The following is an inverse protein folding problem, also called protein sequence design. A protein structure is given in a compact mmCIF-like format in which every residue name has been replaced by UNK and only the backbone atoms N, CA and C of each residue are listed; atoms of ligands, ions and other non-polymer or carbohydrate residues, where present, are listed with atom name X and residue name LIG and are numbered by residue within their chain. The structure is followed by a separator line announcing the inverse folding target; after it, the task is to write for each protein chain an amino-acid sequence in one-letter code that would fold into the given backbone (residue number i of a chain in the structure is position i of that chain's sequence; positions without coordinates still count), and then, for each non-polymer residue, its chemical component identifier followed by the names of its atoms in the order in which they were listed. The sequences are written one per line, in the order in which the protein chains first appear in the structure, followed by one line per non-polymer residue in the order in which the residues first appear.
data_IF_782637565311
#
_entry.id   IF_782637565311
#
_cell.length_a   1.000
_cell.length_b   1.000
_cell.length_c   1.000
_cell.angle_alpha   90.00
_cell.angle_beta   90.00
_cell.angle_gamma   90.00
#
_symmetry.space_group_name_H-M   'P 1'
#
loop_
_entity.id
_entity.type
_entity.pdbx_description
1 polymer ?
#
# COMPACT_ATOMS: atom_id res chain seq x y z
N UNK A 1 4.46 -15.55 21.25
CA UNK A 1 5.69 -14.69 19.96
C UNK A 1 5.06 -13.86 19.17
N UNK A 2 5.99 -13.21 18.88
CA UNK A 2 5.62 -11.77 18.13
C UNK A 2 4.21 -11.66 17.20
N UNK A 3 2.94 -11.58 17.42
CA UNK A 3 2.11 -11.49 16.68
C UNK A 3 2.22 -10.80 15.33
N UNK A 4 3.01 -9.80 15.26
CA UNK A 4 3.16 -8.69 14.06
C UNK A 4 4.61 -8.88 13.44
N UNK A 5 4.53 -8.69 12.17
CA UNK A 5 5.91 -8.30 11.02
C UNK A 5 6.83 -6.99 11.60
N UNK A 6 7.97 -7.43 11.24
CA UNK A 6 9.14 -6.07 11.54
C UNK A 6 8.58 -5.13 11.11
N UNK A 7 8.11 -4.96 9.51
CA UNK A 7 7.75 -3.95 9.43
C UNK A 7 6.96 -2.93 9.79
N UNK A 8 5.85 -3.64 10.72
CA UNK A 8 4.98 -2.77 11.17
C UNK A 8 5.40 -2.46 12.66
N UNK A 9 6.07 -3.87 13.35
CA UNK A 9 6.98 -3.14 14.68
C UNK A 9 7.84 -1.94 14.71
N UNK A 10 8.22 -1.82 13.27
CA UNK A 10 9.39 -0.45 12.62
C UNK A 10 8.28 0.82 12.70
N UNK A 11 7.07 0.73 11.90
CA UNK A 11 6.16 1.69 12.16
C UNK A 11 6.02 2.31 13.62
N UNK A 12 5.40 1.39 14.43
CA UNK A 12 5.17 1.69 15.39
C UNK A 12 6.39 2.08 16.69
N UNK A 13 7.30 2.02 16.62
CA UNK A 13 8.37 2.58 17.19
C UNK A 13 8.68 4.14 16.71
N UNK A 14 8.54 4.47 15.71
CA UNK A 14 8.74 6.43 15.35
C UNK A 14 7.43 6.72 15.60
N UNK A 15 8.34 8.35 15.60
CA UNK A 15 6.73 8.93 16.36
C UNK A 15 5.80 9.16 15.54
N UNK A 16 4.66 9.09 15.66
CA UNK A 16 4.04 9.33 14.97
C UNK A 16 3.58 11.11 14.17
N UNK A 17 4.57 11.42 13.31
CA UNK A 17 4.79 12.46 13.25
C UNK A 17 5.73 12.75 11.13
N UNK A 18 5.69 13.75 10.99
CA UNK A 18 6.31 13.83 9.54
C UNK A 18 7.57 13.56 9.48
N UNK A 19 8.45 13.37 10.48
CA UNK A 19 10.07 12.75 10.73
C UNK A 19 9.59 11.15 10.88
N UNK A 20 9.03 10.71 12.04
CA UNK A 20 8.78 9.52 12.05
C UNK A 20 8.36 8.80 10.58
N UNK A 21 6.83 9.66 10.10
CA UNK A 21 6.83 8.50 8.73
C UNK A 21 7.82 8.62 7.48
N UNK A 22 8.50 9.77 7.33
CA UNK A 22 9.70 9.77 6.41
C UNK A 22 10.70 8.51 6.64
N UNK A 23 11.14 8.68 8.07
CA UNK A 23 11.90 7.38 8.05
C UNK A 23 11.75 6.24 7.60
N UNK A 24 10.50 6.13 8.33
CA UNK A 24 9.55 4.64 7.76
C UNK A 24 9.90 4.60 6.45
N UNK A 25 9.22 5.43 5.68
CA UNK A 25 8.93 5.51 4.25
C UNK A 25 10.46 5.19 3.61
N UNK A 26 11.53 5.91 3.99
CA UNK A 26 12.80 5.87 3.35
C UNK A 26 13.19 4.11 3.70
N UNK A 27 12.91 3.54 5.40
CA UNK A 27 13.59 2.03 5.31
C UNK A 27 12.41 1.44 4.50
N UNK A 28 11.68 1.49 4.28
CA UNK A 28 10.97 0.51 2.95
C UNK A 28 10.97 0.29 1.94
N UNK A 29 11.61 2.02 1.42
CA UNK A 29 12.16 1.91 -0.03
C UNK A 29 13.55 1.24 -0.09
N UNK A 30 14.08 1.48 0.80
CA UNK A 30 15.68 0.63 0.96
C UNK A 30 15.12 -0.89 1.09
N UNK A 31 14.60 -1.48 1.65
CA UNK A 31 14.00 -2.72 1.07
C UNK A 31 13.60 -3.08 -0.07
N UNK A 32 12.85 -2.14 -0.11
CA UNK A 32 11.85 -2.90 -1.68
C UNK A 32 12.39 -1.47 -3.01
N UNK A 33 13.55 -1.15 -3.37
CA UNK A 33 14.00 -0.46 -3.96
C UNK A 33 13.01 0.31 -5.02
N UNK A 34 12.11 -0.86 -6.07
CA UNK A 34 11.29 -0.43 -6.98
C UNK A 34 10.15 0.80 -6.39
N UNK A 35 9.45 0.54 -5.50
CA UNK A 35 8.80 1.81 -4.63
C UNK A 35 9.53 3.08 -4.74
N UNK A 36 10.62 3.46 -4.47
CA UNK A 36 11.08 4.65 -4.80
C UNK A 36 10.92 5.32 -5.73
N UNK A 37 10.43 4.59 -7.11
CA UNK A 37 10.11 5.35 -8.17
C UNK A 37 8.62 6.14 -8.23
N UNK A 38 8.22 5.78 -7.09
CA UNK A 38 6.83 6.81 -7.01
C UNK A 38 6.94 7.80 -5.75
N UNK A 39 8.00 7.84 -4.98
CA UNK A 39 8.53 9.20 -3.47
C UNK A 39 6.78 8.60 -3.32
N UNK A 40 6.68 7.31 -3.05
CA UNK A 40 5.96 7.06 -1.71
C UNK A 40 6.25 7.39 0.25
N UNK A 41 5.26 8.11 0.59
CA UNK A 41 5.09 8.42 2.01
C UNK A 41 4.23 8.12 2.44
N UNK A 42 4.16 6.87 3.46
CA UNK A 42 2.92 5.96 3.94
C UNK A 42 2.99 7.00 5.40
N UNK A 43 1.48 7.34 5.56
CA UNK A 43 0.88 8.34 6.53
C UNK A 43 0.30 8.02 7.54
N UNK A 44 -0.22 6.95 7.40
CA UNK A 44 -1.07 6.07 7.95
C UNK A 44 -1.04 4.30 8.13
N UNK A 45 -1.00 3.77 9.01
CA UNK A 45 -0.85 2.29 8.77
C UNK A 45 -1.11 1.35 9.97
N UNK A 46 -2.36 0.21 9.86
CA UNK A 46 -2.89 -0.13 11.19
C UNK A 46 -3.59 -1.14 10.45
N UNK A 47 -3.85 -1.90 11.40
CA UNK A 47 -4.26 -3.61 10.73
C UNK A 47 -5.63 -3.43 10.08
N UNK A 48 -5.95 -3.78 8.60
CA UNK A 48 -7.30 -3.16 7.88
C UNK A 48 -6.76 -2.10 7.28
N UNK A 49 -5.78 -1.27 7.65
CA UNK A 49 -5.87 0.22 6.57
C UNK A 49 -4.44 1.01 6.44
N UNK A 50 -4.07 1.30 5.41
CA UNK A 50 -2.69 1.53 4.94
C UNK A 50 -3.34 2.77 4.23
N UNK A 51 -2.51 4.04 4.65
CA UNK A 51 -2.59 5.14 3.58
C UNK A 51 -1.10 5.51 2.95
N UNK A 52 -0.88 6.09 1.83
CA UNK A 52 0.45 6.72 1.30
C UNK A 52 0.07 7.50 0.36
N UNK A 53 1.06 8.35 -0.34
CA UNK A 53 0.75 9.47 -0.64
C UNK A 53 2.13 9.40 -1.56
N UNK A 54 2.11 9.77 -3.22
CA UNK A 54 2.99 10.59 -3.95
C UNK A 54 2.66 11.87 -4.56
N UNK A 55 4.17 12.63 -4.83
CA UNK A 55 3.97 13.70 -5.72
C UNK A 55 3.99 13.20 -7.07
N UNK A 56 3.35 14.27 -7.83
CA UNK A 56 3.57 14.22 -9.32
C UNK A 56 4.66 14.49 -9.92
N UNK A 57 5.76 14.06 -9.90
CA UNK A 57 6.92 14.92 -10.29
C UNK A 57 7.47 13.86 -11.67
N UNK A 58 8.34 14.67 -12.00
CA UNK A 58 8.83 14.94 -13.81
C UNK A 58 9.14 13.12 -14.23
N UNK A 59 9.90 12.19 -13.09
CA UNK A 59 9.84 10.71 -13.57
C UNK A 59 8.96 10.31 -13.58
N UNK A 60 8.03 10.41 -13.22
CA UNK A 60 6.43 9.31 -13.24
C UNK A 60 5.41 10.00 -14.40
N UNK A 61 5.77 11.31 -15.05
CA UNK A 61 5.19 11.76 -15.71
C UNK A 61 4.45 10.51 -16.94
N UNK A 62 3.38 10.81 -17.63
CA UNK A 62 2.67 10.02 -18.75
C UNK A 62 3.36 11.07 -20.28
N UNK A 63 3.08 10.47 -21.19
CA UNK A 63 3.15 11.18 -22.53
C UNK A 63 1.79 12.56 -22.10
N UNK A 64 0.84 12.77 -21.77
CA UNK A 64 0.16 13.85 -21.42
C UNK A 64 0.57 14.85 -20.21
N UNK A 65 1.99 14.53 -19.15
CA UNK A 65 1.98 15.06 -18.46
C UNK A 65 1.60 14.83 -17.36
N UNK A 66 0.64 13.90 -17.23
CA UNK A 66 -0.41 13.29 -15.89
C UNK A 66 0.64 12.36 -15.10
N UNK A 67 -0.11 12.08 -13.64
CA UNK A 67 0.86 10.80 -13.31
C UNK A 67 0.53 9.87 -13.95
N UNK A 68 1.94 9.04 -14.13
CA UNK A 68 1.59 7.69 -15.00
C UNK A 68 0.47 6.78 -14.38
N UNK A 69 -0.08 5.46 -15.46
CA UNK A 69 -1.15 4.44 -15.06
C UNK A 69 -0.19 3.45 -14.17
N UNK A 70 0.70 2.87 -14.72
CA UNK A 70 1.98 2.17 -14.13
C UNK A 70 2.13 2.72 -12.74
N UNK A 71 2.32 3.82 -12.74
CA UNK A 71 3.11 4.57 -11.16
C UNK A 71 2.15 4.83 -10.54
N UNK A 72 0.38 4.71 -10.58
CA UNK A 72 -0.68 4.57 -10.05
C UNK A 72 -0.77 3.19 -9.25
N UNK A 73 -0.38 2.14 -10.21
CA UNK A 73 0.07 0.44 -9.93
C UNK A 73 1.02 0.82 -8.90
N UNK A 74 1.76 0.77 -9.02
CA UNK A 74 3.09 0.91 -7.88
C UNK A 74 2.59 1.42 -6.83
N UNK A 75 2.14 2.67 -6.70
CA UNK A 75 1.31 3.21 -5.33
C UNK A 75 0.42 2.53 -4.91
N UNK A 76 -0.45 2.03 -5.32
CA UNK A 76 -1.17 0.85 -5.17
C UNK A 76 -0.93 -0.74 -4.44
N UNK A 77 -0.12 -0.93 -4.93
CA UNK A 77 0.80 -1.97 -4.74
C UNK A 77 1.83 -1.95 -3.28
N UNK A 78 1.79 -0.55 -3.03
CA UNK A 78 3.05 -0.21 -2.02
C UNK A 78 1.56 -0.07 -0.74
N UNK A 79 0.12 0.59 -0.83
CA UNK A 79 -0.68 0.73 0.45
C UNK A 79 -1.28 -0.78 0.24
N UNK A 80 -1.17 -1.50 -0.36
CA UNK A 80 -1.58 -3.02 -0.04
C UNK A 80 -0.57 -3.71 0.12
N UNK A 81 0.72 -3.59 0.13
CA UNK A 81 1.98 -4.18 0.58
C UNK A 81 2.25 -4.11 2.15
N UNK A 82 1.86 -2.42 2.28
CA UNK A 82 2.03 -2.02 3.70
C UNK A 82 0.96 -2.74 4.38
N UNK A 83 -0.53 -2.36 4.07
CA UNK A 83 -1.60 -2.79 4.76
C UNK A 83 -1.46 -4.81 5.39
N UNK A 84 -1.13 -5.13 4.35
CA UNK A 84 -0.49 -6.73 4.59
C UNK A 84 0.11 -7.15 5.53
N UNK A 85 1.75 -6.08 5.90
CA UNK A 85 2.86 -6.24 6.65
C UNK A 85 1.97 -5.97 8.31
N UNK A 86 0.67 -4.97 7.91
CA UNK A 86 0.40 -4.58 9.65
C UNK A 86 -0.92 -5.50 9.85
N UNK A 87 -1.19 -6.21 8.77
CA UNK A 87 -2.47 -7.06 9.20
C UNK A 87 -2.06 -8.11 9.56
N UNK A 88 -0.97 -9.08 8.54
CA UNK A 88 -1.04 -10.40 8.37
C UNK A 88 -0.28 -10.73 9.19
N UNK A 89 -0.62 -11.72 10.40
CA UNK A 89 0.44 -11.83 11.44
C UNK A 89 1.44 -12.85 11.68
N UNK A 90 2.30 -12.37 12.26
CA UNK A 90 3.96 -13.61 11.70
C UNK A 90 3.71 -14.63 11.68
N UNK A 91 3.18 -15.01 11.79
CA UNK A 91 2.39 -16.82 11.75
C UNK A 91 1.89 -17.69 10.59
N UNK A 92 1.57 -16.14 9.91
CA UNK A 92 1.38 -16.54 8.03
C UNK A 92 2.32 -15.28 7.48
N UNK A 93 2.41 -16.06 6.23
CA UNK A 93 3.26 -15.00 5.41
C UNK A 93 1.93 -14.74 3.92
N UNK A 94 2.21 -13.48 3.21
CA UNK A 94 1.32 -13.18 2.04
C UNK A 94 2.17 -12.88 0.80
N UNK A 95 1.42 -13.05 -0.26
CA UNK A 95 2.45 -12.81 -1.56
C UNK A 95 0.92 -12.51 -2.48
N UNK A 96 1.11 -11.25 -3.51
CA UNK A 96 0.51 -10.69 -4.34
C UNK A 96 0.91 -11.81 -5.40
N UNK A 97 -1.17 -11.99 -6.08
CA UNK A 97 -1.23 -12.78 -7.11
C UNK A 97 -2.20 -12.12 -8.33
N UNK A 98 -2.46 -11.27 -8.39
CA UNK A 98 -3.11 -10.43 -9.11
C UNK A 98 -3.69 -9.25 -8.71
N UNK A 99 -3.84 -8.26 -9.76
CA UNK A 99 -4.16 -7.00 -9.42
C UNK A 99 -5.15 -6.48 -10.59
N UNK A 100 -6.64 -6.17 -10.48
CA UNK A 100 -7.20 -5.76 -11.65
C UNK A 100 -7.25 -3.85 -11.13
N UNK A 101 -7.02 -3.39 -12.36
CA UNK A 101 -7.12 -1.82 -11.89
C UNK A 101 -8.11 -1.32 -13.38
N UNK A 102 -8.63 -0.11 -12.66
CA UNK A 102 -9.67 0.79 -13.41
C UNK A 102 -9.34 1.99 -12.89
N UNK A 103 -9.03 2.95 -14.40
CA UNK A 103 -8.80 4.55 -14.29
C UNK A 103 -9.56 5.27 -14.74
N UNK A 104 -10.28 5.50 -14.04
CA UNK A 104 -11.60 6.20 -14.24
C UNK A 104 -11.07 7.94 -14.41
N UNK A 105 -10.05 8.52 -14.08
CA UNK A 105 -10.45 9.98 -14.71
C UNK A 105 -8.41 10.15 -14.57
N UNK A 106 -8.26 11.23 -15.08
CA UNK A 106 -6.98 12.02 -15.20
C UNK A 106 -6.28 12.81 -14.14
N UNK A 107 -4.69 11.34 -13.62
CA UNK A 107 -4.53 12.28 -12.69
C UNK A 107 -3.73 13.57 -12.57
N UNK A 108 -4.28 14.56 -12.41
CA UNK A 108 -3.33 16.06 -13.02
C UNK A 108 -2.36 16.09 -11.05
N UNK A 109 -2.79 15.78 -10.49
CA UNK A 109 -1.69 16.25 -9.04
C UNK A 109 -1.08 14.93 -8.74
N UNK A 110 -0.26 15.56 -7.55
CA UNK A 110 -0.21 14.53 -6.42
C UNK A 110 -1.48 13.58 -6.01
N UNK A 111 -0.99 12.35 -5.47
CA UNK A 111 -2.33 11.28 -5.42
C UNK A 111 -1.98 10.59 -3.91
N UNK A 112 -2.65 10.37 -3.68
CA UNK A 112 -3.40 9.54 -2.31
C UNK A 112 -3.77 8.08 -2.24
N UNK A 113 -3.18 7.05 -2.12
CA UNK A 113 -4.27 5.76 -2.49
C UNK A 113 -4.40 5.58 -0.68
N UNK A 114 -5.50 4.98 -0.77
CA UNK A 114 -5.91 4.34 0.47
C UNK A 114 -6.50 2.65 0.20
N UNK A 115 -5.42 2.18 0.91
CA UNK A 115 -5.66 0.30 0.91
C UNK A 115 -6.64 0.05 2.43
N UNK A 116 -7.82 -0.66 2.35
CA UNK A 116 -8.66 -0.93 3.50
C UNK A 116 -9.37 -2.08 3.34
N UNK A 117 -9.62 -3.35 4.32
CA UNK A 117 -10.02 -4.14 4.45
C UNK A 117 -11.74 -3.61 4.80
N UNK A 118 -12.66 -3.90 4.15
CA UNK A 118 -13.72 -4.40 5.01
C UNK A 118 -14.19 -4.76 6.29
N UNK A 119 -13.49 -5.86 6.38
CA UNK A 119 -12.82 -6.96 7.31
C UNK A 119 -11.94 -7.67 7.84
N UNK A 120 -11.58 -7.47 8.64
CA UNK A 120 -9.83 -8.24 8.78
C UNK A 120 -9.91 -9.76 9.06
N UNK A 121 -9.40 -10.78 8.61
CA UNK A 121 -10.14 -11.89 8.58
C UNK A 121 -9.51 -12.76 9.82
N UNK A 122 -9.83 -13.60 10.21
CA UNK A 122 -9.59 -14.28 11.28
C UNK A 122 -8.74 -15.25 10.81
N UNK A 123 -7.20 -14.97 11.04
CA UNK A 123 -6.69 -15.68 10.70
C UNK A 123 -5.96 -17.13 11.11
N UNK A 124 -6.42 -17.47 12.55
CA UNK A 124 -6.41 -19.02 12.67
C UNK A 124 -6.98 -20.01 11.81
N UNK A 125 -8.26 -19.46 11.44
CA UNK A 125 -8.75 -20.22 10.36
C UNK A 125 -8.19 -20.63 9.16
N UNK A 126 -7.29 -19.65 8.70
CA UNK A 126 -6.51 -19.90 7.09
C UNK A 126 -5.52 -21.50 7.31
N UNK A 127 -5.68 -22.34 7.19
CA UNK A 127 -4.66 -23.40 7.63
C UNK A 127 -4.28 -23.63 6.35
N UNK A 128 -4.59 -23.61 5.01
CA UNK A 128 -4.39 -24.60 3.81
C UNK A 128 -3.97 -23.16 2.51
N UNK A 129 -4.39 -21.81 2.86
CA UNK A 129 -4.34 -20.59 2.77
C UNK A 129 -5.96 -20.44 1.62
N UNK A 130 -5.61 -18.89 1.78
CA UNK A 130 -6.79 -18.11 1.12
C UNK A 130 -6.30 -16.89 0.30
N UNK A 131 -7.55 -16.94 -0.41
CA UNK A 131 -7.29 -15.53 -1.20
C UNK A 131 -7.92 -14.21 -0.53
N UNK A 132 -7.18 -13.14 0.01
CA UNK A 132 -7.47 -12.01 0.73
C UNK A 132 -7.40 -10.58 -0.58
N UNK A 133 -8.68 -10.12 -1.26
CA UNK A 133 -9.04 -9.11 -1.57
C UNK A 133 -8.67 -7.83 -1.26
N UNK A 134 -7.50 -6.81 -1.43
CA UNK A 134 -7.67 -5.65 -0.90
C UNK A 134 -7.85 -4.36 -1.93
N UNK A 135 -9.06 -3.74 -1.61
CA UNK A 135 -9.42 -2.44 -2.43
C UNK A 135 -8.42 -1.67 -1.94
N UNK A 136 -8.27 -0.76 -3.23
CA UNK A 136 -7.48 0.17 -3.18
C UNK A 136 -7.66 1.37 -3.84
N UNK A 137 -8.08 2.46 -3.59
CA UNK A 137 -8.75 3.71 -3.94
C UNK A 137 -8.05 5.03 -3.80
N UNK A 138 -7.64 5.33 -5.05
CA UNK A 138 -6.64 6.25 -5.46
C UNK A 138 -7.21 7.70 -5.78
N UNK A 139 -7.00 8.81 -5.13
CA UNK A 139 -7.45 10.47 -4.98
C UNK A 139 -6.52 10.83 -5.29
N UNK A 140 -6.92 12.15 -6.03
CA UNK A 140 -6.70 13.73 -6.29
C UNK A 140 -6.51 14.51 -4.91
N UNK A 141 -5.97 15.40 -5.43
CA UNK A 141 -5.72 16.70 -4.42
C UNK A 141 -7.21 17.27 -4.18
N UNK A 142 -8.22 17.07 -4.88
CA UNK A 142 -9.52 17.44 -5.05
C UNK A 142 -10.53 16.73 -3.85
N UNK A 143 -10.12 15.25 -3.83
CA UNK A 143 -11.09 14.47 -3.19
C UNK A 143 -11.60 13.17 -4.19
N UNK A 144 -11.53 13.22 -5.85
CA UNK A 144 -11.47 12.27 -6.01
C UNK A 144 -10.60 11.46 -6.70
N UNK A 145 -11.78 10.23 -6.95
CA UNK A 145 -10.94 8.93 -7.04
C UNK A 145 -10.68 9.14 -8.45
N UNK A 146 -9.88 8.63 -8.65
CA UNK A 146 -8.97 8.78 -10.09
C UNK A 146 -8.59 7.62 -10.81
N UNK A 147 -7.82 6.45 -9.59
CA UNK A 147 -7.87 4.78 -9.96
C UNK A 147 -8.49 4.39 -9.01
N UNK A 148 -8.61 3.14 -9.05
CA UNK A 148 -9.10 2.46 -8.34
C UNK A 148 -8.33 0.56 -8.99
N UNK A 149 -7.82 0.07 -7.68
CA UNK A 149 -7.31 -1.14 -7.71
C UNK A 149 -7.36 -2.31 -6.64
N UNK A 150 -8.26 -3.17 -7.39
CA UNK A 150 -8.17 -4.70 -6.29
C UNK A 150 -7.09 -5.50 -6.37
N UNK A 151 -6.61 -5.54 -5.24
CA UNK A 151 -5.09 -6.85 -5.61
C UNK A 151 -5.90 -7.87 -4.75
N UNK A 152 -5.49 -9.24 -5.43
CA UNK A 152 -5.40 -9.89 -5.02
C UNK A 152 -4.04 -10.97 -4.28
N UNK A 153 -3.98 -11.14 -2.80
CA UNK A 153 -3.01 -11.43 -2.12
C UNK A 153 -3.53 -12.52 -1.30
N UNK A 154 -2.65 -13.74 -1.70
CA UNK A 154 -2.44 -15.34 -1.08
C UNK A 154 -1.43 -15.14 0.14
N UNK A 155 -3.36 -15.68 1.29
CA UNK A 155 -1.85 -15.81 2.46
C UNK A 155 -2.17 -17.14 2.83
N UNK A 156 -1.19 -17.98 3.56
CA UNK A 156 -0.69 -18.77 3.65
C UNK A 156 0.02 -19.17 5.27
N UNK A 157 -0.17 -19.84 5.84
CA UNK A 157 0.55 -20.42 6.96
C UNK A 157 2.12 -20.43 7.02
N UNK A 158 3.22 -20.05 7.72
CA UNK A 158 4.62 -20.30 7.62
C UNK A 158 4.76 -21.41 7.50
#
# INVERSE_FOLDING_TARGET
MTKETATYRGWKKLPDNRVGHTLFSLGMVARVPYFGTVLPSVVRLEPGLCEVTAPKWFGIHNHLGTFHAIAACNLAEVAMGMLSEATVPGTHRWIPKAMNVQYLAKANSGLRAVAKLAEVPDFEKITEGQELLVPVSIFDKTGLEVVHADITTWVTPK
#
